data_IF_398241299903
#
_entry.id   IF_398241299903
#
_cell.length_a   1.000
_cell.length_b   1.000
_cell.length_c   1.000
_cell.angle_alpha   90.00
_cell.angle_beta   90.00
_cell.angle_gamma   90.00
#
_symmetry.space_group_name_H-M   'P 1'
#
loop_
_entity.id
_entity.type
_entity.pdbx_description
1 polymer ?
#
# COMPACT_ATOMS: atom_id res chain seq x y z
N UNK A 1 14.26 -20.65 6.15
CA UNK A 1 12.87 -19.95 6.72
C UNK A 1 12.36 -19.37 5.51
N UNK A 2 11.30 -19.39 5.69
CA UNK A 2 10.16 -18.46 4.86
C UNK A 2 10.29 -17.15 5.58
N UNK A 3 10.47 -16.17 4.87
CA UNK A 3 9.93 -14.83 5.46
C UNK A 3 8.51 -14.51 5.64
N UNK A 4 8.41 -13.94 6.99
CA UNK A 4 6.54 -13.22 7.71
C UNK A 4 6.61 -11.78 6.62
N UNK A 5 5.52 -12.18 5.63
CA UNK A 5 5.28 -10.71 4.86
C UNK A 5 3.61 -10.32 5.63
N UNK A 6 3.59 -8.94 5.31
CA UNK A 6 2.60 -8.26 6.17
C UNK A 6 1.82 -7.52 4.86
N UNK A 7 0.54 -7.41 4.39
CA UNK A 7 -0.04 -6.21 3.64
C UNK A 7 -1.53 -5.74 4.22
N UNK A 8 -0.96 -4.55 4.33
CA UNK A 8 -1.85 -2.96 4.34
C UNK A 8 -2.83 -3.04 3.11
N UNK A 9 -4.36 -2.79 3.35
CA UNK A 9 -4.97 -2.75 2.10
C UNK A 9 -4.82 -4.19 0.82
N UNK A 10 -5.15 -5.28 1.78
CA UNK A 10 -4.81 -6.69 1.18
C UNK A 10 -5.96 -6.54 -0.28
N UNK A 11 -6.84 -5.87 -0.02
CA UNK A 11 -8.13 -6.27 -1.08
C UNK A 11 -8.37 -5.17 -2.12
N UNK A 12 -6.96 -4.16 -1.87
CA UNK A 12 -7.09 -3.12 -2.91
C UNK A 12 -6.07 -3.77 -4.32
N UNK A 13 -5.72 -3.14 -5.53
CA UNK A 13 -5.29 -3.71 -6.39
C UNK A 13 -3.83 -4.22 -6.12
N UNK A 14 -2.97 -3.68 -5.31
CA UNK A 14 -1.52 -3.61 -5.31
C UNK A 14 -1.37 -4.52 -4.07
N UNK A 15 -2.38 -5.04 -3.30
CA UNK A 15 -2.31 -5.95 -2.21
C UNK A 15 -2.85 -7.27 -2.85
N UNK A 16 -3.69 -7.17 -4.18
CA UNK A 16 -3.92 -8.32 -4.60
C UNK A 16 -2.73 -8.97 -5.13
N UNK A 17 -2.72 -7.83 -6.16
CA UNK A 17 -1.29 -8.71 -7.06
C UNK A 17 0.14 -9.01 -6.15
N UNK A 18 0.38 -8.27 -4.88
CA UNK A 18 1.00 -8.66 -4.01
C UNK A 18 0.95 -9.78 -3.61
N UNK A 19 -0.32 -10.48 -2.97
CA UNK A 19 -1.11 -11.67 -3.15
C UNK A 19 -0.88 -12.93 -4.17
N UNK A 20 -0.76 -12.26 -5.11
CA UNK A 20 -0.35 -13.35 -6.70
C UNK A 20 0.94 -13.46 -6.55
N UNK A 21 1.80 -12.92 -6.49
CA UNK A 21 2.96 -13.19 -6.54
C UNK A 21 3.37 -13.66 -5.00
N UNK A 22 3.00 -14.04 -4.12
CA UNK A 22 3.45 -14.89 -2.95
C UNK A 22 2.97 -16.31 -3.00
N UNK A 23 1.68 -16.05 -3.75
CA UNK A 23 0.96 -17.63 -4.22
C UNK A 23 1.91 -18.29 -5.47
N UNK A 24 2.72 -17.61 -6.20
CA UNK A 24 3.69 -18.20 -7.19
C UNK A 24 4.95 -18.81 -6.39
N UNK A 25 4.89 -18.07 -4.87
CA UNK A 25 6.26 -18.08 -4.50
C UNK A 25 6.36 -18.64 -2.97
N UNK A 26 5.31 -19.14 -2.38
CA UNK A 26 4.68 -20.32 -1.43
C UNK A 26 6.08 -20.50 -0.35
N UNK A 27 7.34 -21.12 -1.01
CA UNK A 27 7.75 -21.94 -0.36
C UNK A 27 9.30 -20.40 0.22
N UNK A 28 8.59 -19.39 -0.12
CA UNK A 28 9.96 -18.54 0.58
C UNK A 28 9.18 -18.09 1.44
N UNK A 29 7.92 -17.44 1.20
CA UNK A 29 6.92 -16.47 1.68
C UNK A 29 5.87 -17.32 2.89
N UNK A 30 5.60 -16.66 3.93
CA UNK A 30 4.38 -16.54 4.86
C UNK A 30 3.56 -15.55 5.06
N UNK A 31 2.33 -15.27 5.27
CA UNK A 31 1.54 -14.31 5.35
C UNK A 31 0.95 -14.02 6.92
N UNK A 32 1.50 -13.23 7.41
CA UNK A 32 1.31 -13.12 9.03
C UNK A 32 0.81 -11.88 9.14
N UNK A 33 0.05 -11.33 8.50
CA UNK A 33 -0.98 -9.93 9.16
C UNK A 33 -1.35 -9.32 7.83
N UNK A 34 -2.72 -9.65 7.26
CA UNK A 34 -3.67 -8.76 6.44
C UNK A 34 -4.48 -7.44 7.23
N UNK A 35 -4.83 -6.38 6.00
CA UNK A 35 -5.68 -5.52 6.39
C UNK A 35 -6.77 -5.23 5.15
N UNK A 36 -8.36 -4.99 5.80
CA UNK A 36 -8.86 -4.32 4.75
C UNK A 36 -9.60 -3.69 5.54
N UNK A 37 -10.72 -2.76 4.39
CA UNK A 37 -11.91 -2.01 4.80
C UNK A 37 -13.02 -3.05 4.52
N UNK A 38 -13.64 -2.93 3.49
CA UNK A 38 -15.39 -2.87 3.58
C UNK A 38 -15.49 -4.32 2.23
N UNK A 39 -14.60 -5.03 2.02
CA UNK A 39 -14.95 -6.28 1.23
C UNK A 39 -14.94 -8.01 1.93
N UNK A 40 -16.19 -7.66 2.18
CA UNK A 40 -16.41 -8.96 3.43
C UNK A 40 -15.86 -10.56 2.49
N UNK A 41 -16.18 -10.49 1.36
CA UNK A 41 -15.79 -11.73 0.01
C UNK A 41 -14.13 -12.07 0.48
N UNK A 42 -13.60 -10.91 0.05
CA UNK A 42 -12.33 -11.14 -0.26
C UNK A 42 -11.79 -11.29 1.10
N UNK A 43 -11.91 -10.70 1.85
CA UNK A 43 -11.44 -10.59 3.35
C UNK A 43 -11.87 -12.07 3.70
N UNK A 44 -12.81 -12.69 3.46
CA UNK A 44 -13.14 -13.88 4.05
C UNK A 44 -12.14 -15.59 3.17
N UNK A 45 -12.26 -14.83 1.90
CA UNK A 45 -11.59 -15.86 0.91
C UNK A 45 -10.06 -15.97 1.36
N UNK A 46 -9.32 -14.48 1.64
CA UNK A 46 -7.68 -14.07 2.12
C UNK A 46 -7.50 -15.16 3.26
N UNK A 47 -8.66 -15.11 4.52
CA UNK A 47 -8.42 -15.99 5.56
C UNK A 47 -8.38 -17.18 5.48
N UNK A 48 -9.18 -17.71 4.52
CA UNK A 48 -9.38 -19.36 4.39
C UNK A 48 -7.97 -19.62 3.86
N UNK A 49 -7.78 -18.96 2.47
CA UNK A 49 -6.99 -19.37 2.00
C UNK A 49 -5.33 -19.23 2.35
N UNK A 50 -4.86 -17.84 2.75
CA UNK A 50 -4.12 -17.37 3.67
C UNK A 50 -3.38 -18.04 4.95
N UNK A 51 -4.76 -17.92 6.00
CA UNK A 51 -4.38 -18.68 7.31
C UNK A 51 -3.63 -17.40 8.02
N UNK A 52 -3.63 -16.27 7.89
CA UNK A 52 -2.51 -14.73 8.80
C UNK A 52 -2.98 -15.68 9.99
N UNK A 53 -1.77 -14.95 10.39
CA UNK A 53 -2.11 -14.97 12.19
C UNK A 53 -2.71 -13.75 12.55
N UNK A 54 -2.72 -12.98 11.96
CA UNK A 54 -3.81 -11.52 12.31
C UNK A 54 -4.44 -11.19 10.93
N UNK A 55 -5.65 -10.74 11.49
CA UNK A 55 -6.20 -9.71 10.30
C UNK A 55 -7.10 -8.27 10.82
N UNK A 56 -6.63 -7.35 10.42
CA UNK A 56 -7.05 -6.21 10.77
C UNK A 56 -7.85 -5.80 9.95
N UNK A 57 -9.33 -5.11 10.28
CA UNK A 57 -10.54 -4.99 9.75
C UNK A 57 -11.24 -3.39 9.96
N UNK A 58 -10.89 -2.50 9.22
CA UNK A 58 -11.02 -1.27 10.06
C UNK A 58 -12.73 -0.68 9.60
N UNK A 59 -13.26 -1.51 9.43
CA UNK A 59 -14.98 -1.10 9.19
C UNK A 59 -15.34 -2.08 10.09
N UNK A 60 -16.00 -1.48 11.84
CA UNK A 60 -16.57 -1.98 12.50
C UNK A 60 -17.56 -3.01 11.82
N UNK A 61 -18.80 -3.05 11.30
CA UNK A 61 -19.92 -4.16 10.51
C UNK A 61 -19.19 -5.30 10.16
N UNK A 62 -18.39 -4.97 9.57
CA UNK A 62 -17.26 -6.50 8.61
C UNK A 62 -16.66 -6.87 9.42
N UNK A 63 -15.75 -6.11 10.63
CA UNK A 63 -15.16 -6.62 11.44
C UNK A 63 -16.36 -7.42 12.44
N UNK A 64 -17.40 -7.15 12.74
CA UNK A 64 -18.15 -8.02 13.81
C UNK A 64 -18.62 -9.83 13.05
N UNK A 65 -18.91 -8.98 11.61
CA UNK A 65 -19.36 -10.45 11.01
C UNK A 65 -18.07 -11.26 10.64
N UNK A 66 -17.30 -10.62 10.58
CA UNK A 66 -15.76 -11.64 10.38
C UNK A 66 -15.25 -12.48 11.83
N UNK A 67 -15.75 -11.71 12.94
CA UNK A 67 -15.07 -12.11 13.98
C UNK A 67 -16.39 -13.04 14.62
N UNK A 68 -17.27 -13.06 14.68
CA UNK A 68 -18.21 -13.85 14.68
C UNK A 68 -17.85 -15.49 13.77
N UNK A 69 -17.76 -14.81 12.54
CA UNK A 69 -17.81 -16.46 11.42
C UNK A 69 -16.52 -16.95 11.94
N UNK A 70 -15.10 -16.31 12.27
CA UNK A 70 -13.91 -16.96 12.54
C UNK A 70 -13.85 -17.10 13.91
N UNK A 71 -14.74 -17.10 14.97
CA UNK A 71 -14.45 -17.07 16.13
C UNK A 71 -13.94 -18.51 16.99
N UNK A 72 -14.26 -19.74 16.79
CA UNK A 72 -13.51 -20.93 16.29
C UNK A 72 -11.94 -21.49 16.12
N UNK A 73 -11.12 -20.12 15.02
CA UNK A 73 -10.70 -20.04 14.41
C UNK A 73 -8.98 -19.67 15.00
N UNK A 74 -7.58 -21.02 15.23
CA UNK A 74 -6.76 -19.49 16.18
C UNK A 74 -6.46 -18.39 14.69
N UNK A 75 -6.49 -17.54 14.98
CA UNK A 75 -6.58 -16.23 13.80
C UNK A 75 -7.01 -15.38 15.01
N UNK A 76 -6.25 -13.63 15.26
CA UNK A 76 -6.50 -12.61 15.28
C UNK A 76 -6.94 -11.85 14.49
N UNK A 77 -8.66 -11.31 15.34
CA UNK A 77 -9.40 -10.55 14.29
C UNK A 77 -8.84 -8.80 15.03
N UNK A 78 -8.77 -8.24 14.54
CA UNK A 78 -8.38 -6.90 15.02
C UNK A 78 -9.55 -5.66 14.41
N UNK A 79 -10.01 -4.74 14.68
CA UNK A 79 -10.37 -3.55 14.30
C UNK A 79 -9.40 -2.33 14.60
N UNK A 80 -8.10 -2.76 14.81
CA UNK A 80 -7.35 -0.94 15.08
C UNK A 80 -5.83 -1.79 14.80
N UNK A 81 -4.71 -1.19 14.63
CA UNK A 81 -3.60 -1.66 14.23
C UNK A 81 -2.71 -1.25 15.70
N UNK A 82 -3.44 -0.36 17.17
CA UNK A 82 -3.21 0.26 17.85
C UNK A 82 -2.67 -0.67 18.61
N UNK A 83 -3.27 -1.73 18.81
CA UNK A 83 -3.01 -2.99 19.91
C UNK A 83 -2.43 -4.32 19.19
N UNK A 84 -1.54 -4.18 18.46
CA UNK A 84 -0.93 -5.37 17.93
C UNK A 84 0.18 -5.67 18.41
N UNK A 85 0.59 -6.68 19.57
CA UNK A 85 1.68 -7.47 19.98
C UNK A 85 2.08 -8.65 19.05
N UNK A 86 3.46 -7.51 18.75
CA UNK A 86 4.01 -9.19 17.73
C UNK A 86 5.61 -8.93 18.10
N UNK A 87 5.83 -9.97 18.54
CA UNK A 87 6.68 -10.77 19.35
C UNK A 87 8.27 -10.82 18.72
N UNK A 88 8.36 -10.96 17.23
CA UNK A 88 9.52 -10.51 16.47
C UNK A 88 8.58 -10.00 15.35
N UNK A 89 9.87 -9.07 15.03
CA UNK A 89 9.69 -7.98 13.70
C UNK A 89 9.07 -8.61 12.51
N UNK A 90 8.34 -8.40 11.71
CA UNK A 90 7.58 -9.09 10.55
C UNK A 90 8.92 -8.65 9.38
N UNK A 91 9.23 -9.65 8.64
CA UNK A 91 10.60 -9.62 7.62
C UNK A 91 9.91 -8.41 6.49
N UNK A 92 8.76 -8.58 5.98
CA UNK A 92 8.87 -7.34 4.95
C UNK A 92 7.13 -7.17 5.73
N UNK A 93 6.83 -5.67 5.31
CA UNK A 93 5.61 -5.43 5.17
C UNK A 93 5.35 -4.56 3.78
N UNK A 94 4.18 -4.73 3.17
CA UNK A 94 3.64 -3.94 2.20
C UNK A 94 2.92 -3.25 2.81
N UNK A 95 2.87 -1.33 2.37
CA UNK A 95 1.57 -0.56 3.21
C UNK A 95 1.40 -0.03 1.30
N UNK A 96 -0.33 -0.50 0.79
CA UNK A 96 -0.67 -0.41 0.32
C UNK A 96 -2.48 0.18 0.29
N UNK A 97 -2.12 0.90 1.74
CA UNK A 97 -3.88 1.53 2.01
C UNK A 97 -3.62 3.11 1.33
N UNK A 98 -4.85 3.36 0.27
CA UNK A 98 -4.69 4.17 -0.40
C UNK A 98 -5.01 5.92 0.64
N UNK A 99 -4.81 7.18 -0.11
CA UNK A 99 -5.04 8.28 0.96
C UNK A 99 -4.34 8.21 2.00
N UNK A 100 -4.46 9.25 2.33
CA UNK A 100 -3.93 10.03 4.39
C UNK A 100 -3.87 9.07 5.44
N UNK A 101 -5.44 8.43 5.31
CA UNK A 101 -5.69 6.99 6.34
C UNK A 101 -5.03 6.17 5.92
N UNK A 102 -4.05 5.95 5.14
CA UNK A 102 -2.78 4.80 5.12
C UNK A 102 -1.95 4.90 6.36
N UNK A 103 -1.57 6.93 6.79
CA UNK A 103 -0.63 7.57 7.28
C UNK A 103 -0.47 6.89 8.69
N UNK A 104 -1.05 6.30 9.57
CA UNK A 104 -1.26 6.03 10.76
C UNK A 104 -1.24 4.30 10.91
N UNK A 105 -1.70 3.64 9.83
CA UNK A 105 -1.55 2.18 9.70
C UNK A 105 0.52 2.22 9.54
N UNK A 106 0.51 2.71 8.43
CA UNK A 106 1.78 2.69 8.11
C UNK A 106 3.21 2.88 8.88
N UNK A 107 2.73 4.36 9.81
CA UNK A 107 3.81 4.17 11.14
C UNK A 107 4.11 2.88 12.23
N UNK A 108 2.54 2.51 12.37
CA UNK A 108 2.43 1.47 13.37
C UNK A 108 3.29 0.37 12.88
N UNK A 109 3.59 -0.30 11.44
CA UNK A 109 4.28 -1.05 10.59
C UNK A 109 5.05 -0.87 10.53
N UNK A 110 6.10 0.31 10.53
CA UNK A 110 7.42 0.53 10.28
C UNK A 110 8.09 -0.15 11.87
N UNK A 111 7.23 0.57 12.79
CA UNK A 111 7.81 -0.35 13.97
C UNK A 111 8.07 -1.55 14.68
N UNK A 112 6.49 -2.44 13.87
CA UNK A 112 6.55 -3.52 13.87
C UNK A 112 7.12 -4.46 12.55
N UNK A 113 8.11 -3.95 11.48
CA UNK A 113 9.06 -4.66 10.45
C UNK A 113 10.17 -4.42 10.27
N UNK A 114 10.78 -5.26 9.46
CA UNK A 114 12.40 -4.91 9.20
C UNK A 114 12.22 -4.38 8.16
N UNK A 115 11.39 -4.53 7.01
CA UNK A 115 11.70 -3.77 5.55
C UNK A 115 9.85 -3.20 5.55
N UNK A 116 9.61 -2.05 4.98
CA UNK A 116 8.56 -1.64 4.47
C UNK A 116 8.32 -1.21 3.26
N UNK A 117 7.68 -1.83 2.41
CA UNK A 117 7.92 -1.41 1.05
C UNK A 117 6.28 -0.53 1.05
N UNK A 118 6.46 0.86 0.60
CA UNK A 118 5.18 1.95 0.79
C UNK A 118 4.91 2.09 -0.76
N UNK A 119 3.75 1.87 -1.05
CA UNK A 119 3.08 2.16 -2.40
C UNK A 119 1.97 3.23 -2.17
N UNK A 120 1.83 3.81 -0.89
CA UNK A 120 1.07 4.72 -0.54
C UNK A 120 1.90 6.05 -0.71
N UNK A 121 1.87 7.06 -1.89
CA UNK A 121 2.70 7.96 -2.15
C UNK A 121 1.94 9.46 -1.16
N UNK A 122 0.74 9.21 -0.66
CA UNK A 122 -0.20 10.18 0.36
C UNK A 122 0.48 10.44 1.69
N UNK A 123 0.63 8.86 1.95
CA UNK A 123 1.21 9.09 3.17
C UNK A 123 2.85 9.28 3.30
N UNK A 124 3.76 9.60 2.23
CA UNK A 124 5.19 10.12 2.09
C UNK A 124 4.57 11.41 1.89
N UNK A 125 4.07 11.84 1.75
CA UNK A 125 4.27 13.62 1.52
C UNK A 125 3.92 13.64 2.39
N UNK A 126 2.41 13.42 2.77
CA UNK A 126 1.91 13.78 4.36
C UNK A 126 2.64 13.75 5.71
N UNK A 127 3.40 12.61 5.72
CA UNK A 127 3.93 12.26 7.42
C UNK A 127 5.45 11.70 6.89
N UNK A 128 6.29 12.17 5.76
CA UNK A 128 7.55 11.41 5.53
C UNK A 128 8.52 11.92 6.97
N UNK A 129 8.65 13.11 7.23
CA UNK A 129 9.15 13.30 8.82
C UNK A 129 9.21 12.00 9.81
N UNK A 130 7.73 11.79 10.14
CA UNK A 130 7.32 10.65 10.90
C UNK A 130 7.83 9.54 11.18
N UNK A 131 7.67 8.99 9.62
CA UNK A 131 7.88 8.06 9.43
C UNK A 131 9.23 7.21 8.83
N UNK A 132 10.43 8.65 8.43
CA UNK A 132 11.69 8.52 8.66
C UNK A 132 12.18 8.27 9.71
N UNK A 133 11.54 9.46 10.74
CA UNK A 133 11.79 9.34 12.02
C UNK A 133 11.60 8.03 12.76
N UNK A 134 10.86 7.70 12.84
CA UNK A 134 10.33 5.92 13.47
C UNK A 134 11.00 5.45 12.61
N UNK A 135 11.23 4.95 11.75
CA UNK A 135 12.01 3.93 11.13
C UNK A 135 13.40 3.76 11.63
N UNK A 136 14.35 5.27 11.76
CA UNK A 136 15.41 5.32 12.18
C UNK A 136 15.55 4.83 13.58
N UNK A 137 14.35 5.04 14.42
CA UNK A 137 14.61 4.41 15.94
C UNK A 137 14.37 3.08 15.79
N UNK A 138 13.08 2.60 14.80
CA UNK A 138 13.34 1.25 14.98
C UNK A 138 14.18 0.60 13.91
N UNK A 139 15.01 1.06 13.74
CA UNK A 139 15.51 0.07 12.50
C UNK A 139 14.98 -0.77 11.06
N UNK A 140 14.27 0.50 10.50
CA UNK A 140 13.35 -0.09 9.76
C UNK A 140 13.52 0.24 8.25
N UNK A 141 14.11 -0.28 7.21
CA UNK A 141 14.11 -0.23 5.68
C UNK A 141 12.84 0.31 5.20
N UNK A 142 12.90 1.86 4.53
CA UNK A 142 11.77 1.76 4.12
C UNK A 142 11.90 1.85 2.42
N UNK A 143 11.28 1.04 1.46
CA UNK A 143 11.58 0.86 0.57
C UNK A 143 10.24 1.37 -0.57
N UNK A 144 10.57 2.19 -1.20
CA UNK A 144 9.81 2.84 -2.46
C UNK A 144 9.10 1.43 -3.53
N UNK A 145 7.65 1.80 -3.22
CA UNK A 145 7.56 0.38 -4.23
C UNK A 145 6.66 1.10 -5.59
N UNK A 146 6.59 2.56 -5.58
CA UNK A 146 5.17 3.24 -6.12
C UNK A 146 6.68 3.48 -8.03
N UNK A 147 5.75 3.46 -9.35
CA UNK A 147 6.78 3.65 -10.34
C UNK A 147 8.08 4.51 -9.88
N UNK A 148 7.74 5.53 -10.03
CA UNK A 148 8.73 6.87 -9.99
C UNK A 148 9.69 6.88 -9.29
N UNK A 149 8.97 6.84 -7.62
CA UNK A 149 10.14 6.95 -6.50
C UNK A 149 10.93 5.50 -6.54
N UNK A 150 10.60 4.21 -6.83
CA UNK A 150 11.16 3.02 -7.26
C UNK A 150 12.61 3.11 -8.39
N UNK A 151 11.83 3.57 -9.77
CA UNK A 151 12.72 4.14 -10.64
C UNK A 151 13.54 4.80 -10.31
N UNK A 152 13.60 5.87 -9.63
CA UNK A 152 14.58 6.68 -9.64
C UNK A 152 15.63 5.87 -8.55
N UNK A 153 15.10 5.62 -7.44
CA UNK A 153 16.04 4.88 -6.02
C UNK A 153 16.78 3.33 -6.38
N UNK A 154 16.01 3.30 -7.65
CA UNK A 154 17.09 2.05 -8.95
C UNK A 154 18.31 2.59 -9.36
N UNK A 155 18.08 3.75 -10.38
CA UNK A 155 19.12 4.66 -11.20
C UNK A 155 19.97 4.62 -10.27
N UNK A 156 19.74 5.64 -8.72
CA UNK A 156 20.44 6.35 -8.25
C UNK A 156 21.03 5.02 -7.00
N UNK A 157 21.32 3.81 -7.02
CA UNK A 157 21.35 2.70 -6.01
C UNK A 157 22.94 2.54 -6.35
N UNK A 158 23.75 3.06 -7.06
CA UNK A 158 25.33 2.58 -6.89
C UNK A 158 25.74 4.42 -7.27
N UNK A 159 24.92 5.37 -7.20
CA UNK A 159 25.19 6.65 -7.63
C UNK A 159 25.72 7.47 -6.62
N UNK A 160 27.15 8.35 -6.62
CA UNK A 160 26.93 9.14 -5.53
C UNK A 160 25.85 10.72 -5.79
N UNK A 161 25.32 11.22 -4.91
CA UNK A 161 24.52 12.49 -5.33
C UNK A 161 24.98 13.83 -5.96
N UNK A 162 26.64 14.03 -5.78
CA UNK A 162 27.22 14.66 -6.52
C UNK A 162 27.45 14.27 -7.85
N UNK A 163 27.26 13.26 -8.13
CA UNK A 163 27.36 12.73 -9.72
C UNK A 163 25.76 13.34 -10.55
N UNK A 164 25.22 13.61 -9.41
CA UNK A 164 23.76 13.28 -10.59
C UNK A 164 23.54 15.10 -10.35
N UNK A 165 23.91 15.37 -12.34
CA UNK A 165 23.16 16.71 -12.72
C UNK A 165 21.66 17.38 -12.51
N UNK A 166 20.82 16.10 -12.83
CA UNK A 166 19.32 16.57 -12.79
C UNK A 166 19.06 15.31 -13.16
N UNK A 167 17.57 15.07 -12.49
CA UNK A 167 16.43 14.15 -12.83
C UNK A 167 15.20 14.86 -12.94
N UNK A 168 15.01 13.80 -14.33
CA UNK A 168 14.24 13.89 -15.02
C UNK A 168 12.79 12.74 -15.01
N UNK A 169 11.52 13.61 -13.97
CA UNK A 169 10.17 12.82 -13.85
C UNK A 169 9.29 12.82 -15.41
N UNK A 170 9.22 12.00 -15.87
CA UNK A 170 8.14 11.85 -17.14
C UNK A 170 6.60 11.37 -15.87
N UNK A 171 5.60 12.04 -16.61
CA UNK A 171 4.17 11.71 -16.74
C UNK A 171 3.03 11.40 -17.75
N UNK A 172 2.34 10.56 -17.70
CA UNK A 172 1.27 10.71 -18.80
C UNK A 172 0.47 11.15 -19.73
N UNK A 173 0.38 12.67 -19.02
CA UNK A 173 0.25 13.97 -19.24
C UNK A 173 -1.50 13.84 -19.43
N UNK A 174 -1.82 12.62 -18.83
CA UNK A 174 -3.56 13.13 -18.45
C UNK A 174 -4.18 12.94 -20.18
N UNK A 175 -5.93 12.82 -20.12
CA UNK A 175 -6.20 13.10 -21.12
C UNK A 175 -6.68 13.79 -22.07
N UNK A 176 -5.89 15.39 -21.78
CA UNK A 176 -6.29 16.70 -21.80
C UNK A 176 -4.57 17.33 -22.23
N UNK A 177 -3.53 16.00 -22.48
CA UNK A 177 -2.37 16.14 -23.37
C UNK A 177 -2.25 16.91 -24.71
N UNK A 178 -3.10 16.49 -25.86
CA UNK A 178 -3.14 16.98 -26.61
C UNK A 178 -4.67 18.11 -26.98
N UNK A 179 -4.97 18.59 -25.77
CA UNK A 179 -6.21 19.54 -26.20
C UNK A 179 -5.16 21.28 -26.16
N UNK A 180 -5.86 21.80 -27.23
CA UNK A 180 -5.30 23.24 -26.77
C UNK A 180 -6.58 23.93 -25.78
N UNK A 181 -5.46 24.98 -25.44
CA UNK A 181 -6.11 26.00 -24.27
C UNK A 181 -7.28 26.24 -24.53
N UNK A 182 -8.03 26.86 -25.98
CA UNK A 182 -9.66 27.14 -26.07
C UNK A 182 -10.65 25.77 -26.11
N UNK A 183 -9.81 24.36 -26.01
CA UNK A 183 -10.61 23.32 -25.40
C UNK A 183 -10.88 22.60 -24.17
N UNK A 184 -9.78 23.39 -23.01
CA UNK A 184 -10.18 23.54 -22.18
C UNK A 184 -11.21 24.03 -21.42
N UNK A 185 -11.92 24.77 -22.04
CA UNK A 185 -13.18 25.96 -21.64
C UNK A 185 -14.08 25.19 -20.76
N UNK A 186 -14.06 23.94 -22.05
CA UNK A 186 -15.54 23.13 -21.95
C UNK A 186 -15.34 21.72 -21.51
N UNK A 187 -14.44 21.36 -21.04
CA UNK A 187 -13.80 20.33 -20.22
C UNK A 187 -14.68 20.02 -19.46
N UNK A 188 -15.52 18.71 -19.41
CA UNK A 188 -16.61 17.84 -18.41
C UNK A 188 -15.98 17.21 -17.54
N UNK A 189 -16.75 16.53 -15.99
CA UNK A 189 -15.98 15.99 -15.36
C UNK A 189 -15.72 14.70 -15.88
N UNK A 190 -16.61 13.92 -16.63
CA UNK A 190 -16.88 13.29 -17.36
C UNK A 190 -15.39 12.55 -18.00
N UNK A 191 -14.92 13.72 -18.92
CA UNK A 191 -13.90 14.24 -19.96
C UNK A 191 -12.51 13.68 -18.94
N UNK A 192 -12.62 14.39 -17.71
CA UNK A 192 -10.96 14.30 -17.25
C UNK A 192 -11.39 12.73 -15.99
N UNK A 193 -12.02 11.79 -16.45
CA UNK A 193 -12.28 10.36 -15.39
C UNK A 193 -12.06 9.55 -16.86
N UNK A 194 -11.79 10.01 -17.90
CA UNK A 194 -11.46 9.13 -18.91
C UNK A 194 -10.26 9.01 -19.33
N UNK A 195 -9.19 8.60 -18.54
CA UNK A 195 -7.79 8.19 -18.86
C UNK A 195 -7.16 7.08 -19.62
N UNK A 196 -6.89 7.56 -21.03
CA UNK A 196 -6.22 7.06 -21.84
C UNK A 196 -5.79 5.64 -21.87
N UNK A 197 -5.04 5.48 -20.91
CA UNK A 197 -3.77 4.56 -20.39
C UNK A 197 -4.66 3.56 -19.30
N UNK A 198 -4.84 4.40 -18.10
CA UNK A 198 -5.29 3.69 -17.12
C UNK A 198 -6.73 3.59 -16.68
N UNK A 199 -7.81 2.64 -16.35
CA UNK A 199 -8.59 2.30 -15.60
C UNK A 199 -8.05 2.78 -14.29
N UNK A 200 -8.42 3.94 -13.70
CA UNK A 200 -8.32 4.04 -12.27
C UNK A 200 -9.81 4.07 -11.15
N UNK A 201 -10.19 3.88 -10.19
CA UNK A 201 -10.52 4.70 -9.54
C UNK A 201 -11.24 6.27 -9.57
N UNK A 202 -12.16 6.68 -10.04
CA UNK A 202 -12.86 7.85 -9.93
C UNK A 202 -12.09 9.19 -9.13
N UNK A 203 -11.48 8.71 -7.98
CA UNK A 203 -11.17 10.02 -7.39
C UNK A 203 -9.60 10.09 -7.50
N UNK A 204 -8.57 9.05 -7.48
CA UNK A 204 -7.21 8.67 -8.01
C UNK A 204 -7.29 9.46 -9.70
N UNK A 205 -8.38 9.57 -10.33
CA UNK A 205 -7.54 9.87 -11.37
C UNK A 205 -8.00 11.71 -11.70
N UNK A 206 -8.80 12.09 -11.23
CA UNK A 206 -8.81 13.65 -10.67
C UNK A 206 -7.57 14.25 -9.98
N UNK A 207 -7.10 13.43 -8.84
CA UNK A 207 -5.73 14.20 -8.06
C UNK A 207 -4.64 14.40 -9.10
N UNK A 208 -4.55 12.92 -10.36
CA UNK A 208 -3.32 13.00 -11.14
C UNK A 208 -3.48 13.68 -12.46
N UNK A 209 -4.26 15.00 -12.20
CA UNK A 209 -4.19 15.61 -13.55
C UNK A 209 -3.57 17.43 -12.72
N UNK A 210 -3.43 17.56 -11.93
CA UNK A 210 -3.19 18.94 -11.62
C UNK A 210 -1.62 19.18 -11.07
#
# INVERSE_FOLDING_TARGET
MRKSISILGSTGSVGVSALSIIDKKKNYFKVYLLSANKNFYLIEKQIKKYKPKIFVITNKVIYDKIKKKFSKKKIIISNTFNELIISKKIDITISAIQGVVGLKPTIQMVKLSKKILIANKESIICGWYLIKKTAIKYNTKIIPIDSEHFSISKLLENHSLKEIKKIYITASGGPFLNYKKDQLKNIKIKDALNHPKWKMGKKLQLILQH
#
